data_IF_070424527506
#
_entry.id   IF_070424527506
#
_cell.length_a   1.000
_cell.length_b   1.000
_cell.length_c   1.000
_cell.angle_alpha   90.00
_cell.angle_beta   90.00
_cell.angle_gamma   90.00
#
_symmetry.space_group_name_H-M   'P 1'
#
loop_
_entity.id
_entity.type
_entity.pdbx_description
1 polymer ?
#
# COMPACT_ATOMS: atom_id res chain seq x y z
N UNK A 1 -1.94 -25.22 -10.97
CA UNK A 1 -0.67 -24.98 -10.73
C UNK A 1 -0.59 -24.25 -9.50
N UNK A 2 0.37 -24.64 -8.54
CA UNK A 2 0.80 -24.32 -7.02
C UNK A 2 1.27 -22.63 -7.74
N UNK A 3 2.03 -21.64 -8.55
CA UNK A 3 2.44 -21.00 -8.74
C UNK A 3 1.04 -19.92 -8.80
N UNK A 4 0.25 -20.37 -9.69
CA UNK A 4 -0.57 -19.59 -9.86
C UNK A 4 -1.97 -19.71 -8.68
N UNK A 5 -1.77 -20.05 -7.72
CA UNK A 5 -2.45 -20.30 -6.48
C UNK A 5 -2.02 -19.28 -5.12
N UNK A 6 -0.49 -19.16 -5.34
CA UNK A 6 0.07 -18.31 -4.89
C UNK A 6 0.04 -16.88 -5.36
N UNK A 7 0.12 -16.82 -6.91
CA UNK A 7 -0.16 -15.24 -6.94
C UNK A 7 -1.59 -15.27 -7.10
N UNK A 8 -2.77 -15.63 -7.40
CA UNK A 8 -3.84 -15.42 -7.00
C UNK A 8 -4.15 -14.96 -5.03
N UNK A 9 -3.83 -15.88 -4.13
CA UNK A 9 -3.95 -15.35 -2.77
C UNK A 9 -2.58 -13.99 -2.77
N UNK A 10 -1.84 -13.77 -3.25
CA UNK A 10 -1.36 -12.74 -3.24
C UNK A 10 -2.01 -11.16 -3.63
N UNK A 11 -2.78 -11.36 -4.77
CA UNK A 11 -3.25 -10.52 -5.14
C UNK A 11 -4.87 -10.74 -4.72
N UNK A 12 -5.21 -11.16 -4.19
CA UNK A 12 -6.43 -11.00 -3.44
C UNK A 12 -6.45 -10.39 -1.47
N UNK A 13 -5.05 -10.16 -1.28
CA UNK A 13 -4.46 -9.88 -0.53
C UNK A 13 -3.47 -8.43 -0.50
N UNK A 14 -3.86 -8.01 -1.63
CA UNK A 14 -3.19 -6.75 -1.82
C UNK A 14 -3.63 -5.58 -1.23
N UNK A 15 -2.22 -4.98 -0.93
CA UNK A 15 -1.97 -3.89 0.44
C UNK A 15 -2.29 -4.65 1.99
N UNK A 16 -3.04 -5.57 2.52
CA UNK A 16 -2.74 -6.16 2.98
C UNK A 16 -1.12 -6.89 3.52
N UNK A 17 -0.48 -6.60 4.58
CA UNK A 17 0.75 -7.05 5.06
C UNK A 17 0.15 -8.68 5.19
N UNK A 18 1.58 -9.34 4.43
CA UNK A 18 1.87 -10.99 3.90
C UNK A 18 3.28 -11.28 4.46
N UNK A 19 3.27 -12.09 5.42
CA UNK A 19 4.19 -13.02 5.30
C UNK A 19 4.28 -14.46 4.55
N UNK A 20 5.51 -14.90 4.04
CA UNK A 20 5.47 -16.19 3.40
C UNK A 20 5.24 -17.53 4.03
N UNK A 21 5.26 -17.43 5.67
CA UNK A 21 4.75 -18.19 6.39
C UNK A 21 3.14 -18.00 6.16
N UNK A 22 2.65 -16.83 6.42
CA UNK A 22 1.10 -16.56 6.21
C UNK A 22 0.33 -17.29 5.31
N UNK A 23 1.24 -17.40 4.21
CA UNK A 23 0.49 -17.65 2.56
C UNK A 23 1.04 -19.41 2.78
N UNK A 24 1.94 -19.69 3.07
CA UNK A 24 2.13 -21.59 3.19
C UNK A 24 1.28 -22.15 3.99
N UNK A 25 0.90 -21.43 5.28
CA UNK A 25 -0.11 -22.24 6.37
C UNK A 25 -1.76 -22.08 5.60
N UNK A 26 -1.72 -21.06 4.69
CA UNK A 26 -3.10 -20.73 3.76
C UNK A 26 -2.96 -22.11 2.72
N UNK A 27 -2.32 -21.81 1.83
CA UNK A 27 -2.13 -22.86 0.77
C UNK A 27 -2.25 -24.13 1.41
N UNK A 28 -1.50 -24.34 2.20
CA UNK A 28 -1.53 -25.59 2.95
C UNK A 28 -3.07 -25.96 3.74
N UNK A 29 -4.10 -25.08 4.35
CA UNK A 29 -4.96 -25.39 4.79
C UNK A 29 -5.85 -25.37 3.31
N UNK A 30 -5.34 -25.32 2.41
CA UNK A 30 -6.33 -25.39 1.14
C UNK A 30 -6.41 -26.76 0.62
N UNK A 31 -5.89 -27.70 1.18
CA UNK A 31 -5.03 -28.71 0.67
C UNK A 31 -3.75 -28.87 -0.32
N UNK A 32 -3.25 -27.57 -0.59
CA UNK A 32 -2.00 -27.08 -1.39
C UNK A 32 -0.89 -27.08 -0.27
N UNK A 33 -0.06 -28.25 -0.26
CA UNK A 33 1.01 -28.31 0.65
C UNK A 33 2.39 -27.56 0.26
N UNK A 34 2.96 -26.69 0.73
CA UNK A 34 3.49 -25.77 -0.03
C UNK A 34 4.64 -25.29 1.50
N UNK A 35 5.54 -25.32 1.11
CA UNK A 35 6.89 -24.86 2.41
C UNK A 35 7.14 -23.21 2.52
N UNK A 36 7.25 -22.45 3.24
CA UNK A 36 7.19 -20.94 3.34
C UNK A 36 8.94 -20.36 2.13
N UNK A 37 9.69 -21.25 2.49
CA UNK A 37 11.13 -21.06 1.16
C UNK A 37 10.39 -21.12 0.23
N UNK A 38 9.80 -22.45 -0.61
CA UNK A 38 9.24 -21.98 -1.95
C UNK A 38 8.20 -21.05 -2.23
N UNK A 39 7.28 -20.50 -1.37
CA UNK A 39 6.50 -19.19 -1.32
C UNK A 39 7.65 -17.77 -1.74
N UNK A 40 8.60 -17.54 -0.70
CA UNK A 40 9.69 -17.24 -0.85
C UNK A 40 10.21 -16.70 -2.24
N UNK A 41 10.77 -17.61 -3.00
CA UNK A 41 11.41 -17.74 -4.18
C UNK A 41 10.16 -17.43 -5.59
N UNK A 42 8.89 -17.96 -5.21
CA UNK A 42 7.47 -17.56 -5.75
C UNK A 42 7.61 -15.39 -5.79
N UNK A 43 7.89 -15.97 -4.90
CA UNK A 43 7.13 -14.03 -4.11
C UNK A 43 8.38 -12.83 -4.84
N UNK A 44 9.59 -13.69 -5.12
CA UNK A 44 10.87 -13.00 -5.73
C UNK A 44 10.69 -12.98 -7.22
N UNK A 45 10.31 -14.27 -7.79
CA UNK A 45 10.25 -14.44 -9.29
C UNK A 45 8.88 -13.13 -9.44
N UNK A 46 7.81 -13.35 -8.87
CA UNK A 46 7.37 -12.51 -9.32
C UNK A 46 7.16 -11.09 -9.28
N UNK A 47 8.42 -10.54 -8.18
CA UNK A 47 9.13 -9.06 -8.38
C UNK A 47 9.92 -9.02 -9.19
N UNK A 48 10.47 -9.97 -9.23
CA UNK A 48 11.61 -9.61 -11.02
C UNK A 48 11.08 -9.69 -11.69
N UNK A 49 10.13 -10.42 -12.06
CA UNK A 49 8.80 -10.27 -13.23
C UNK A 49 8.02 -8.95 -13.41
N UNK A 50 8.44 -8.08 -12.35
CA UNK A 50 7.35 -7.18 -12.13
C UNK A 50 5.91 -7.33 -12.24
N UNK A 51 5.51 -8.78 -11.83
CA UNK A 51 4.27 -8.59 -11.72
C UNK A 51 3.56 -7.67 -10.79
N UNK A 52 4.31 -8.48 -9.65
CA UNK A 52 3.83 -7.51 -8.19
C UNK A 52 5.02 -6.82 -7.38
N UNK A 53 4.72 -5.35 -6.67
CA UNK A 53 5.77 -4.89 -5.95
C UNK A 53 6.11 -5.24 -4.63
N UNK A 54 6.76 -5.10 -4.15
CA UNK A 54 7.35 -5.24 -2.67
C UNK A 54 7.32 -3.90 -2.51
N UNK A 55 6.35 -3.49 -1.23
CA UNK A 55 6.33 -2.29 -0.10
C UNK A 55 6.90 -2.67 0.67
N UNK A 56 8.29 -2.13 0.96
CA UNK A 56 8.93 -2.65 2.50
C UNK A 56 8.73 -1.65 3.68
N UNK A 57 8.87 -2.12 5.14
CA UNK A 57 8.05 -1.33 5.96
C UNK A 57 9.28 -0.56 6.26
N UNK A 58 8.76 0.50 6.83
CA UNK A 58 10.05 1.47 7.21
C UNK A 58 9.31 1.85 8.83
N UNK A 59 10.57 1.84 9.89
CA UNK A 59 10.18 2.50 11.31
C UNK A 59 10.56 4.01 11.16
N UNK A 60 9.07 4.62 11.10
CA UNK A 60 9.58 6.43 11.30
C UNK A 60 10.00 6.90 12.25
N UNK A 61 10.26 6.74 13.16
CA UNK A 61 10.65 7.22 14.79
C UNK A 61 12.09 6.04 14.15
N UNK A 62 12.04 4.98 14.41
CA UNK A 62 13.58 4.70 14.61
C UNK A 62 14.87 4.11 13.54
N UNK A 63 13.91 5.13 12.93
CA UNK A 63 14.88 5.69 10.79
C UNK A 63 15.59 4.08 10.12
N UNK A 64 14.61 3.09 10.28
CA UNK A 64 15.12 1.64 9.75
C UNK A 64 14.16 0.80 8.93
N UNK A 65 14.66 -0.36 8.58
CA UNK A 65 13.55 -1.12 7.52
C UNK A 65 13.98 -2.26 8.35
N UNK A 66 12.34 -2.86 8.75
CA UNK A 66 11.73 -3.61 8.80
C UNK A 66 11.85 -5.28 7.94
N UNK A 67 12.24 -5.70 8.31
CA UNK A 67 12.44 -7.52 7.49
C UNK A 67 11.47 -8.31 7.65
N UNK A 68 10.49 -7.98 7.99
CA UNK A 68 9.11 -8.73 8.00
C UNK A 68 7.57 -7.89 7.64
N UNK A 69 6.98 -8.86 7.25
CA UNK A 69 5.58 -8.21 6.88
C UNK A 69 5.20 -6.98 5.94
N UNK A 70 5.40 -7.60 4.92
CA UNK A 70 5.80 -6.55 3.45
C UNK A 70 4.30 -6.55 3.17
N UNK A 71 3.95 -5.87 2.39
CA UNK A 71 2.68 -5.11 1.05
C UNK A 71 3.00 -5.61 0.18
N UNK A 72 2.58 -6.10 -0.56
CA UNK A 72 2.46 -6.25 -2.10
C UNK A 72 0.89 -5.57 -3.20
N UNK A 73 1.64 -4.87 -3.93
CA UNK A 73 1.01 -4.43 -4.94
C UNK A 73 1.00 -4.86 -6.09
N UNK A 74 -0.22 -5.30 -6.84
CA UNK A 74 0.16 -5.57 -8.39
C UNK A 74 0.34 -4.65 -9.25
N UNK A 75 0.86 -5.21 -10.47
CA UNK A 75 1.02 -4.40 -11.34
C UNK A 75 0.12 -3.30 -12.64
N UNK A 76 -1.04 -4.10 -12.33
CA UNK A 76 -2.08 -3.57 -12.84
C UNK A 76 -3.15 -4.41 -12.95
N UNK A 77 -4.31 -3.31 -12.56
CA UNK A 77 -5.82 -3.56 -11.18
C UNK A 77 -6.66 -4.38 -12.19
N UNK A 78 -6.41 -4.52 -13.82
CA UNK A 78 -6.91 -5.61 -14.96
C UNK A 78 -6.38 -7.30 -14.89
N UNK A 79 -4.90 -6.90 -14.65
CA UNK A 79 -4.32 -8.35 -14.24
C UNK A 79 -5.21 -9.12 -13.01
N UNK A 80 -5.24 -8.06 -12.06
CA UNK A 80 -5.93 -8.88 -10.83
C UNK A 80 -7.23 -9.27 -11.51
N UNK A 81 -8.42 -8.15 -11.90
CA UNK A 81 -9.52 -8.93 -12.43
C UNK A 81 -9.47 -10.11 -13.66
N UNK A 82 -8.42 -10.70 -13.97
CA UNK A 82 -8.41 -11.98 -15.02
C UNK A 82 -7.99 -13.19 -14.06
N UNK A 83 -7.61 -12.45 -12.93
CA UNK A 83 -6.63 -13.93 -12.18
C UNK A 83 -8.06 -14.13 -11.01
N UNK A 84 -9.27 -13.26 -10.38
CA UNK A 84 -9.35 -13.21 -9.52
C UNK A 84 -11.20 -13.29 -9.88
N UNK A 85 -11.81 -12.68 -10.93
CA UNK A 85 -12.91 -12.34 -11.90
C UNK A 85 -13.70 -11.06 -11.13
N UNK A 86 -14.91 -11.10 -11.03
CA UNK A 86 -15.64 -9.61 -10.58
C UNK A 86 -15.91 -9.62 -8.84
N UNK A 87 -14.72 -10.46 -8.10
CA UNK A 87 -14.54 -10.41 -7.02
C UNK A 87 -14.62 -9.46 -5.95
N UNK A 88 -15.64 -9.05 -5.59
CA UNK A 88 -16.13 -7.48 -4.78
C UNK A 88 -14.57 -7.82 -3.82
N UNK A 89 -13.62 -6.34 -4.29
CA UNK A 89 -12.41 -6.27 -3.34
C UNK A 89 -13.18 -4.46 -2.36
N UNK A 90 -12.25 -4.61 -1.80
CA UNK A 90 -12.35 -3.26 -1.08
C UNK A 90 -11.91 -2.01 -1.96
N UNK A 91 -12.44 -1.72 -2.62
CA UNK A 91 -11.98 -0.19 -3.32
C UNK A 91 -11.12 0.55 -3.03
N UNK A 92 -10.69 1.00 -1.14
CA UNK A 92 -9.49 1.58 -0.74
C UNK A 92 -8.50 1.26 -1.31
N UNK A 93 -7.86 -0.42 -1.23
CA UNK A 93 -6.92 -0.99 -1.74
C UNK A 93 -6.86 -0.93 -2.94
N UNK A 94 -7.84 -1.34 -3.77
CA UNK A 94 -7.34 -0.58 -5.48
C UNK A 94 -6.67 0.79 -5.24
N UNK A 95 -7.30 2.04 -4.76
CA UNK A 95 -6.90 3.13 -4.88
C UNK A 95 -5.68 3.14 -4.39
N UNK A 96 -5.29 2.71 -2.99
CA UNK A 96 -3.78 2.17 -2.34
C UNK A 96 -2.98 1.70 -3.49
N UNK A 97 -3.27 0.65 -4.17
CA UNK A 97 -1.95 0.19 -4.96
C UNK A 97 -2.17 0.99 -6.36
N UNK A 98 -3.46 1.80 -6.95
CA UNK A 98 -2.88 3.27 -7.66
C UNK A 98 -1.88 4.19 -7.23
N UNK A 99 -2.21 4.79 -6.18
CA UNK A 99 -1.28 5.80 -5.49
C UNK A 99 0.03 4.92 -5.55
N UNK A 100 0.62 3.77 -4.96
CA UNK A 100 1.91 2.96 -4.42
C UNK A 100 2.23 3.32 -6.44
N UNK A 101 2.01 2.71 -6.91
CA UNK A 101 2.24 2.75 -8.30
C UNK A 101 2.81 4.23 -9.39
N UNK A 102 1.70 5.33 -8.98
CA UNK A 102 2.21 6.47 -9.04
C UNK A 102 3.64 6.85 -8.60
N UNK A 103 3.21 6.81 -7.23
CA UNK A 103 4.63 7.03 -6.60
C UNK A 103 5.79 6.63 -7.12
N UNK A 104 5.70 5.50 -7.47
CA UNK A 104 6.87 4.37 -8.27
C UNK A 104 7.16 5.09 -9.57
N UNK A 105 6.02 5.98 -10.27
CA UNK A 105 6.18 6.56 -11.44
C UNK A 105 7.36 7.95 -11.17
N UNK A 106 6.42 8.79 -10.34
CA UNK A 106 7.16 9.71 -9.95
C UNK A 106 8.81 9.71 -9.38
N UNK A 107 9.29 8.56 -9.29
CA UNK A 107 10.37 8.21 -9.14
C UNK A 107 10.65 8.61 -7.69
N UNK A 108 10.20 8.14 -6.93
CA UNK A 108 9.94 7.39 -5.34
C UNK A 108 10.80 6.07 -4.69
N UNK A 109 10.92 6.26 -4.36
CA UNK A 109 11.42 4.87 -3.00
C UNK A 109 10.10 4.61 -2.37
N UNK A 110 9.09 4.11 -2.32
CA UNK A 110 7.69 3.80 -1.58
C UNK A 110 8.56 3.04 -0.26
N UNK A 111 7.42 3.47 0.98
CA UNK A 111 7.53 2.20 2.17
C UNK A 111 6.01 2.40 2.44
N UNK A 112 6.01 1.42 3.72
CA UNK A 112 4.83 1.28 4.19
C UNK A 112 5.24 1.95 5.56
N UNK A 113 4.99 3.26 6.08
CA UNK A 113 5.09 3.70 7.25
C UNK A 113 4.99 3.06 8.79
N UNK A 114 5.66 2.68 9.71
CA UNK A 114 5.52 2.47 11.23
C UNK A 114 5.53 3.49 11.57
N UNK A 115 4.58 3.91 12.65
CA UNK A 115 4.69 5.10 13.15
C UNK A 115 4.12 4.83 15.12
N UNK A 116 4.80 4.51 16.14
CA UNK A 116 3.88 4.06 17.28
C UNK A 116 3.16 2.75 16.72
N UNK A 117 1.80 2.41 16.90
CA UNK A 117 1.08 1.82 16.59
C UNK A 117 0.22 2.06 15.85
N UNK A 118 0.60 2.42 15.14
CA UNK A 118 -0.01 3.31 13.47
C UNK A 118 0.84 2.86 12.30
N UNK A 119 -0.19 2.35 11.24
CA UNK A 119 0.33 2.62 10.14
C UNK A 119 0.74 3.50 9.15
N UNK A 120 1.52 4.45 8.61
CA UNK A 120 0.64 5.55 7.09
C UNK A 120 1.22 4.60 6.18
N UNK A 121 0.03 4.85 5.26
CA UNK A 121 0.03 3.87 3.74
C UNK A 121 1.69 3.84 3.03
N UNK A 122 1.96 5.22 2.84
CA UNK A 122 3.17 5.35 1.95
C UNK A 122 4.45 6.57 2.68
N UNK A 123 5.56 5.98 2.78
CA UNK A 123 6.29 7.28 2.98
C UNK A 123 7.28 7.01 1.84
N UNK A 124 6.83 8.07 1.12
CA UNK A 124 7.70 7.98 -0.30
C UNK A 124 8.89 9.23 -0.36
N UNK A 125 10.03 8.71 -0.48
CA UNK A 125 11.17 9.27 -0.69
C UNK A 125 11.94 8.92 -1.78
N UNK A 126 12.30 10.60 -1.88
CA UNK A 126 13.62 10.76 -3.27
C UNK A 126 14.32 11.74 -2.95
N UNK A 127 15.30 12.31 -3.70
CA UNK A 127 16.38 13.31 -3.85
C UNK A 127 15.62 14.95 -3.38
N UNK A 128 14.73 14.90 -3.37
CA UNK A 128 13.81 16.27 -2.90
C UNK A 128 13.07 16.09 -1.28
N UNK A 129 13.03 14.82 -0.98
CA UNK A 129 12.69 15.02 0.40
C UNK A 129 11.54 13.88 0.74
N UNK A 130 11.11 13.77 1.61
CA UNK A 130 10.25 12.91 1.79
C UNK A 130 8.73 13.32 2.06
N UNK A 131 7.66 12.48 1.41
CA UNK A 131 6.36 13.40 1.67
C UNK A 131 5.49 12.10 2.44
N UNK A 132 4.53 12.15 3.05
CA UNK A 132 3.95 10.80 3.87
C UNK A 132 2.26 11.02 3.65
N UNK A 133 1.91 9.70 2.74
CA UNK A 133 1.02 9.55 2.43
C UNK A 133 -0.22 8.75 2.94
N UNK A 134 -1.41 8.96 3.87
CA UNK A 134 -2.73 8.25 3.98
C UNK A 134 -3.18 8.18 2.89
N UNK A 135 -3.81 7.17 2.19
CA UNK A 135 -5.09 6.69 1.62
C UNK A 135 -6.40 5.98 1.57
N UNK A 136 -7.39 7.31 1.40
CA UNK A 136 -8.93 6.66 2.26
C UNK A 136 -9.81 6.64 1.11
N UNK A 137 -10.92 5.69 0.66
CA UNK A 137 -12.10 5.95 -0.68
C UNK A 137 -12.39 7.40 -0.38
N UNK A 138 -13.11 7.37 0.86
CA UNK A 138 -13.65 8.83 1.48
C UNK A 138 -13.56 8.73 3.15
N UNK A 139 -13.03 10.19 3.29
CA UNK A 139 -12.86 10.38 4.88
C UNK A 139 -13.84 11.55 5.34
N UNK A 140 -15.12 11.62 4.63
CA UNK A 140 -16.56 12.42 4.79
C UNK A 140 -17.15 11.89 6.25
N UNK A 141 -17.05 10.54 6.75
CA UNK A 141 -17.44 10.39 7.89
C UNK A 141 -15.95 10.80 9.04
N UNK A 142 -16.37 11.02 10.41
CA UNK A 142 -15.65 12.11 10.79
C UNK A 142 -14.47 10.93 11.68
N UNK A 143 -14.91 9.74 12.20
CA UNK A 143 -14.34 8.51 12.85
C UNK A 143 -13.23 8.17 11.73
N UNK A 144 -13.32 7.97 10.40
CA UNK A 144 -12.81 7.98 9.06
C UNK A 144 -11.53 8.73 9.20
N UNK A 145 -12.63 10.20 9.49
CA UNK A 145 -11.37 11.14 8.86
C UNK A 145 -10.06 10.98 10.28
N UNK A 146 -10.41 10.87 11.52
CA UNK A 146 -10.14 10.69 12.69
C UNK A 146 -8.38 9.53 12.30
N UNK A 147 -9.31 8.84 11.86
CA UNK A 147 -8.52 7.37 11.78
C UNK A 147 -7.26 7.77 10.84
N UNK A 148 -7.55 8.32 9.51
CA UNK A 148 -6.62 9.02 8.51
C UNK A 148 -5.66 9.33 8.91
N UNK A 149 -6.09 10.59 9.61
CA UNK A 149 -5.19 11.65 10.45
C UNK A 149 -3.89 10.94 11.53
N UNK A 150 -4.99 10.44 12.40
CA UNK A 150 -3.82 10.30 13.56
C UNK A 150 -2.52 9.52 13.20
N UNK A 151 -1.78 8.62 11.96
CA UNK A 151 -0.90 8.47 12.35
C UNK A 151 0.22 9.59 11.79
N UNK A 152 -0.02 10.45 10.52
CA UNK A 152 0.26 11.62 10.30
C UNK A 152 0.54 12.47 10.75
N UNK A 153 -0.70 13.10 12.30
CA UNK A 153 -0.26 13.78 13.26
C UNK A 153 0.65 13.17 14.22
N UNK A 154 0.95 12.03 14.77
CA UNK A 154 1.99 11.03 15.49
C UNK A 154 3.81 11.49 15.01
N UNK A 155 3.82 12.06 13.76
CA UNK A 155 4.85 12.17 12.93
C UNK A 155 5.59 13.50 13.35
N UNK A 156 6.47 14.01 14.35
CA UNK A 156 6.99 15.19 14.84
C UNK A 156 7.97 15.84 13.86
N UNK A 157 7.81 15.80 12.46
CA UNK A 157 9.00 16.39 11.32
C UNK A 157 8.04 17.25 10.94
N UNK A 158 8.87 17.96 9.76
CA UNK A 158 7.95 19.03 9.29
C UNK A 158 8.12 18.27 7.59
N UNK A 159 8.26 17.28 7.17
CA UNK A 159 8.17 16.82 5.94
C UNK A 159 6.21 16.95 4.94
N UNK A 160 6.20 17.03 4.24
CA UNK A 160 4.88 17.44 3.67
C UNK A 160 4.20 15.94 4.26
N UNK A 161 2.78 16.00 4.34
CA UNK A 161 1.57 15.30 4.73
C UNK A 161 0.57 15.10 3.98
N UNK A 162 -0.27 14.24 3.04
CA UNK A 162 -0.88 14.10 2.56
C UNK A 162 -2.02 13.05 2.30
N UNK A 163 -3.79 13.65 2.58
CA UNK A 163 -4.67 12.25 2.48
C UNK A 163 -4.70 13.02 1.62
N UNK A 164 -4.77 11.25 0.43
CA UNK A 164 -5.56 11.01 -1.04
C UNK A 164 -7.04 10.52 -0.47
N UNK A 165 -7.54 11.19 -1.11
CA UNK A 165 -8.92 10.71 -1.40
C UNK A 165 -9.94 10.91 -2.31
N UNK A 166 -11.27 10.00 -2.77
CA UNK A 166 -12.01 10.42 -3.86
C UNK A 166 -13.03 11.45 -4.09
N UNK A 167 -13.19 12.35 -2.31
CA UNK A 167 -14.21 13.15 -1.99
C UNK A 167 -14.22 14.39 -2.92
N UNK A 168 -15.20 14.30 -3.51
CA UNK A 168 -15.40 15.81 -4.59
C UNK A 168 -15.33 17.16 -3.90
N UNK A 169 -15.04 16.57 -2.10
CA UNK A 169 -14.79 18.19 -1.77
C UNK A 169 -13.48 18.71 -1.82
N UNK A 170 -13.32 20.33 -1.92
CA UNK A 170 -12.33 21.35 -2.01
C UNK A 170 -11.00 20.73 -1.07
N UNK A 171 -10.27 21.36 -1.73
CA UNK A 171 -8.96 20.81 -0.96
C UNK A 171 -8.45 21.58 0.54
N UNK A 172 -8.83 20.66 2.03
CA UNK A 172 -8.65 21.08 3.10
C UNK A 172 -7.63 20.62 3.40
N UNK A 173 -7.01 21.86 4.86
CA UNK A 173 -5.70 21.46 5.15
C UNK A 173 -6.26 20.97 6.97
N UNK A 174 -5.66 20.46 7.34
CA UNK A 174 -5.68 20.20 9.54
C UNK A 174 -4.49 19.78 9.56
N UNK A 175 -4.31 20.66 11.04
CA UNK A 175 -2.84 21.01 11.31
C UNK A 175 -1.41 20.68 9.87
N UNK A 176 -1.71 21.21 9.70
CA UNK A 176 -0.51 20.95 7.85
C UNK A 176 -0.72 19.84 7.13
N UNK A 177 -1.62 18.99 7.33
CA UNK A 177 -1.63 17.91 6.44
C UNK A 177 -2.77 18.19 5.55
N UNK A 178 -2.37 18.03 4.06
CA UNK A 178 -3.57 18.41 2.84
C UNK A 178 -4.16 17.18 2.86
N UNK A 179 -5.15 17.47 2.70
CA UNK A 179 -6.42 16.92 1.91
C UNK A 179 -6.92 16.86 0.79
N UNK A 180 -6.53 15.91 -0.26
CA UNK A 180 -6.11 16.14 -1.82
C UNK A 180 -7.26 15.36 -2.36
N UNK A 181 -7.98 15.51 -3.88
CA UNK A 181 -8.69 14.36 -4.22
C UNK A 181 -8.04 13.34 -5.08
N UNK A 182 -7.77 12.57 -5.14
CA UNK A 182 -6.85 11.47 -5.43
C UNK A 182 -6.86 11.50 -6.72
N UNK A 183 -7.97 11.28 -7.95
CA UNK A 183 -8.34 11.92 -9.38
C UNK A 183 -7.16 13.35 -9.45
N UNK A 184 -7.37 14.10 -9.35
CA UNK A 184 -6.70 15.88 -9.05
C UNK A 184 -5.53 15.03 -9.00
N UNK A 185 -4.92 14.48 -8.15
CA UNK A 185 -3.54 14.60 -7.82
C UNK A 185 -2.68 13.19 -9.01
N UNK A 186 -3.29 12.23 -9.24
CA UNK A 186 -3.34 11.53 -10.57
C UNK A 186 -2.83 12.38 -11.65
N UNK A 187 -3.71 12.89 -12.24
CA UNK A 187 -3.67 14.40 -13.19
C UNK A 187 -2.83 14.96 -12.91
N UNK A 188 -2.33 15.73 -12.52
CA UNK A 188 -1.29 16.61 -12.11
C UNK A 188 -2.31 18.19 -11.71
N UNK A 189 -3.32 18.14 -11.10
CA UNK A 189 -3.80 19.32 -11.39
C UNK A 189 -3.83 19.91 -9.80
N UNK A 190 -2.77 19.15 -9.08
CA UNK A 190 -2.61 19.24 -7.49
C UNK A 190 -0.98 20.05 -7.38
N UNK A 191 -0.94 21.55 -6.61
CA UNK A 191 0.51 21.88 -6.24
C UNK A 191 1.25 20.81 -5.80
#
# INVERSE_FOLDING_TARGET
MMLKSVLKFVSDNIGNPLSSKKISDTMTSLGRKINSRTVEKYLEAFSESYIIYPAKRYNIKGKEYLKSLEKYYIVDIGMRYMLLGSKMMDTGHILENVVYLELLRRGYDVYVGKIDNYEVNFVAQNHKGTIYYQVALTVRDEKTLQRELRPLQAIRNHYPKVILTMDEDPEIQYDGIRRINARDWLLGLTD
#
